data_IF_982930585936
#
_entry.id   IF_982930585936
#
_cell.length_a   1.000
_cell.length_b   1.000
_cell.length_c   1.000
_cell.angle_alpha   90.00
_cell.angle_beta   90.00
_cell.angle_gamma   90.00
#
_symmetry.space_group_name_H-M   'P 1'
#
loop_
_entity.id
_entity.type
_entity.pdbx_description
1 polymer ?
#
# COMPACT_ATOMS: atom_id res chain seq x y z
N UNK A 1 -0.62 -18.19 11.58
CA UNK A 1 -0.43 -16.84 11.08
C UNK A 1 0.10 -16.93 9.69
N UNK A 2 -0.12 -15.86 8.57
CA UNK A 2 0.16 -15.70 7.22
C UNK A 2 1.54 -15.07 7.72
N UNK A 3 2.98 -15.66 6.58
CA UNK A 3 3.91 -15.29 6.66
C UNK A 3 3.83 -13.84 5.76
N UNK A 4 4.89 -13.13 6.58
CA UNK A 4 4.73 -11.52 5.66
C UNK A 4 6.29 -11.40 5.43
N UNK A 5 6.85 -10.08 4.59
CA UNK A 5 7.91 -9.64 4.65
C UNK A 5 7.74 -8.00 4.01
N UNK A 6 8.81 -7.26 4.40
CA UNK A 6 8.64 -5.55 3.68
C UNK A 6 9.98 -5.61 3.29
N UNK A 7 10.10 -4.98 2.01
CA UNK A 7 11.59 -4.21 1.46
C UNK A 7 11.16 -3.14 1.03
N UNK A 8 12.12 -1.65 1.43
CA UNK A 8 11.95 -0.41 1.00
C UNK A 8 13.46 -0.35 1.16
N UNK A 9 13.91 0.74 -0.13
CA UNK A 9 15.09 1.02 -1.00
C UNK A 9 15.12 2.33 -1.22
N UNK A 10 15.76 3.68 -1.02
CA UNK A 10 15.74 4.94 -1.57
C UNK A 10 15.44 4.99 -2.93
N UNK A 11 15.92 3.96 -3.50
CA UNK A 11 16.23 3.94 -5.14
C UNK A 11 17.05 4.62 -5.55
N UNK A 12 17.43 4.74 -6.82
CA UNK A 12 18.86 5.05 -7.89
C UNK A 12 18.96 6.56 -7.68
N UNK A 13 17.61 7.70 -7.41
CA UNK A 13 17.65 9.03 -8.10
C UNK A 13 17.28 10.16 -6.34
N UNK A 14 16.39 9.48 -5.71
CA UNK A 14 16.42 9.89 -4.06
C UNK A 14 17.75 10.21 -3.55
N UNK A 15 17.88 10.68 -2.64
CA UNK A 15 18.55 11.07 -1.70
C UNK A 15 18.39 10.68 0.07
N UNK A 16 16.55 10.78 0.28
CA UNK A 16 16.34 10.29 1.17
C UNK A 16 15.03 9.19 0.74
N UNK A 17 14.29 8.24 1.94
CA UNK A 17 13.51 7.82 1.57
C UNK A 17 12.70 8.02 2.46
N UNK A 18 11.41 8.50 1.85
CA UNK A 18 10.08 8.97 2.38
C UNK A 18 8.85 7.92 2.56
N UNK A 19 8.83 6.82 1.88
CA UNK A 19 8.32 5.67 1.77
C UNK A 19 8.27 5.21 3.56
N UNK A 20 7.32 4.63 4.02
CA UNK A 20 7.22 3.71 5.22
C UNK A 20 6.48 2.41 4.97
N UNK A 21 6.72 1.38 5.94
CA UNK A 21 5.83 0.10 5.69
C UNK A 21 5.84 -0.12 7.36
N UNK A 22 4.67 -0.97 7.55
CA UNK A 22 4.71 -2.09 8.60
C UNK A 22 3.56 -2.91 8.64
N UNK A 23 3.95 -3.99 8.97
CA UNK A 23 3.28 -5.18 9.48
C UNK A 23 3.79 -5.91 10.63
N UNK A 24 2.13 -5.96 11.31
CA UNK A 24 1.97 -6.80 12.85
C UNK A 24 0.64 -7.18 12.62
N UNK A 25 1.01 -8.41 13.84
CA UNK A 25 -0.36 -9.40 14.05
C UNK A 25 -0.95 -8.07 15.27
N UNK A 26 -2.54 -8.09 14.81
CA UNK A 26 -3.43 -7.32 15.71
C UNK A 26 -4.52 -8.28 16.29
N UNK A 27 -4.91 -7.90 17.40
CA UNK A 27 -6.25 -8.63 18.20
C UNK A 27 -5.71 -10.11 18.41
N UNK A 28 -4.94 -10.09 19.02
CA UNK A 28 -4.32 -11.48 19.84
C UNK A 28 -4.37 -12.37 18.77
N UNK A 29 -3.82 -11.48 17.31
CA UNK A 29 -3.46 -12.89 16.36
C UNK A 29 -4.71 -13.29 15.84
N UNK A 30 -5.90 -12.60 15.75
CA UNK A 30 -6.86 -12.87 14.93
C UNK A 30 -7.12 -12.16 13.49
N UNK A 31 -5.86 -10.99 13.51
CA UNK A 31 -5.78 -10.30 12.28
C UNK A 31 -4.47 -10.14 12.18
N UNK A 32 -4.19 -9.96 10.87
CA UNK A 32 -2.80 -9.48 9.95
C UNK A 32 -2.79 -7.52 9.51
N UNK A 33 -2.18 -6.61 10.43
CA UNK A 33 -2.30 -5.96 9.45
C UNK A 33 -1.08 -5.56 8.55
N UNK A 34 -1.12 -4.84 7.03
CA UNK A 34 -0.04 -4.38 7.05
C UNK A 34 -0.49 -2.80 6.00
N UNK A 35 0.20 -2.02 6.25
CA UNK A 35 0.54 -0.56 5.94
C UNK A 35 1.76 -0.76 4.81
N UNK A 36 1.50 0.09 4.27
CA UNK A 36 2.36 1.19 2.97
C UNK A 36 1.94 2.52 3.32
N UNK A 37 2.67 3.34 2.67
CA UNK A 37 2.61 5.04 2.86
C UNK A 37 3.83 5.42 1.96
N UNK A 38 3.55 6.25 1.41
CA UNK A 38 4.44 7.02 0.37
C UNK A 38 4.51 8.77 0.93
N UNK A 39 5.37 9.21 1.35
CA UNK A 39 5.40 10.56 2.02
C UNK A 39 5.81 11.45 0.76
N UNK A 40 5.06 12.74 0.34
CA UNK A 40 5.20 13.55 0.09
C UNK A 40 5.46 14.93 0.75
N UNK A 41 6.32 15.74 0.04
CA UNK A 41 6.46 16.94 0.81
C UNK A 41 8.40 17.28 0.55
N UNK A 42 8.87 18.06 0.88
CA UNK A 42 9.91 19.07 0.68
C UNK A 42 10.88 18.54 1.80
N UNK A 43 12.25 18.13 1.36
CA UNK A 43 13.23 17.90 2.48
C UNK A 43 12.88 16.38 3.42
N UNK A 44 12.52 16.68 4.35
CA UNK A 44 12.28 16.08 5.68
C UNK A 44 10.59 15.73 6.11
N UNK A 45 9.94 16.69 5.37
CA UNK A 45 8.30 16.72 5.71
C UNK A 45 7.48 15.87 4.96
N UNK A 46 8.17 14.84 3.59
CA UNK A 46 7.08 13.82 3.67
C UNK A 46 7.72 12.64 4.61
N UNK A 47 8.29 12.31 4.60
CA UNK A 47 9.48 11.37 5.88
C UNK A 47 8.62 11.54 6.70
N UNK A 48 7.93 12.72 7.76
CA UNK A 48 7.59 12.67 8.89
C UNK A 48 6.07 12.96 8.54
N UNK A 49 5.26 13.20 7.17
CA UNK A 49 3.97 12.96 7.13
C UNK A 49 3.74 11.46 7.31
N UNK A 50 4.53 10.60 6.30
CA UNK A 50 4.00 9.37 6.39
C UNK A 50 4.39 8.80 7.18
N UNK A 51 5.23 8.65 8.71
CA UNK A 51 5.65 8.00 9.89
C UNK A 51 4.38 8.60 10.50
N UNK A 52 4.22 9.76 10.75
CA UNK A 52 2.87 10.06 11.43
C UNK A 52 1.45 9.80 11.21
N UNK A 53 1.13 9.66 10.14
CA UNK A 53 -0.34 8.73 9.55
C UNK A 53 0.14 6.85 10.00
N UNK A 54 1.28 6.47 9.69
CA UNK A 54 1.32 5.17 9.61
C UNK A 54 1.22 4.93 11.46
N UNK A 55 1.56 5.91 12.35
CA UNK A 55 1.46 5.33 13.35
C UNK A 55 0.32 5.66 14.23
N UNK A 56 -0.23 7.05 13.83
CA UNK A 56 -2.22 7.33 14.10
C UNK A 56 -2.55 6.28 13.38
N UNK A 57 -2.76 5.77 12.35
CA UNK A 57 -3.38 4.63 11.55
C UNK A 57 -3.61 3.28 12.54
N UNK A 58 -2.07 3.21 12.50
CA UNK A 58 -1.68 2.01 13.33
C UNK A 58 -2.39 1.67 14.39
N UNK A 59 -2.54 2.82 15.64
CA UNK A 59 -2.90 2.86 16.98
C UNK A 59 -4.68 2.88 17.33
N UNK A 60 -4.81 3.31 16.15
CA UNK A 60 -6.61 3.19 15.79
C UNK A 60 -7.20 1.74 15.87
N UNK A 61 -6.35 1.05 15.08
CA UNK A 61 -6.38 -0.10 14.58
C UNK A 61 -6.30 -1.27 15.85
N UNK A 62 -5.24 -0.98 16.22
CA UNK A 62 -5.20 -2.28 17.15
C UNK A 62 -5.62 -1.82 18.51
N UNK A 63 -6.15 -0.79 19.01
CA UNK A 63 -7.01 -0.45 20.10
C UNK A 63 -8.37 -0.79 19.95
N UNK A 64 -9.05 -0.67 18.32
CA UNK A 64 -10.35 -1.50 18.83
C UNK A 64 -10.58 -2.72 18.15
N UNK A 65 -10.10 -3.79 18.69
CA UNK A 65 -10.20 -5.19 18.24
C UNK A 65 -11.82 -5.41 17.94
N UNK A 66 -11.82 -6.26 16.72
CA UNK A 66 -13.38 -6.53 16.30
C UNK A 66 -13.33 -8.14 16.95
N UNK A 67 -14.24 -7.94 17.78
CA UNK A 67 -14.91 -9.80 18.20
C UNK A 67 -16.22 -9.74 18.10
N UNK A 68 -16.69 -9.68 17.18
CA UNK A 68 -17.62 -9.86 15.97
C UNK A 68 -17.43 -11.14 15.51
N UNK A 69 -18.10 -12.43 15.95
CA UNK A 69 -18.23 -13.89 15.16
C UNK A 69 -19.11 -13.48 13.63
N UNK A 70 -20.27 -13.09 13.88
CA UNK A 70 -21.16 -12.68 12.61
C UNK A 70 -19.99 -12.27 11.96
N UNK A 71 -20.55 -13.24 10.09
CA UNK A 71 -19.46 -12.09 8.62
C UNK A 71 -19.46 -11.02 8.65
N UNK A 72 -20.59 -10.63 8.88
CA UNK A 72 -21.22 -9.00 7.96
C UNK A 72 -21.17 -8.01 9.37
N UNK A 73 -21.24 -8.31 10.66
CA UNK A 73 -21.34 -7.38 11.90
C UNK A 73 -19.53 -7.47 11.54
N UNK A 74 -18.99 -7.93 11.70
CA UNK A 74 -17.39 -8.50 11.26
C UNK A 74 -17.24 -7.35 10.67
N UNK A 75 -17.68 -7.43 9.17
CA UNK A 75 -17.17 -6.53 8.21
C UNK A 75 -17.25 -5.42 8.34
N UNK A 76 -18.56 -4.68 9.20
CA UNK A 76 -18.80 -3.66 9.52
C UNK A 76 -18.49 -3.15 10.18
N UNK A 77 -17.89 -3.67 11.27
CA UNK A 77 -17.01 -3.77 12.68
C UNK A 77 -15.31 -3.03 12.18
N UNK A 78 -14.96 -3.85 11.11
CA UNK A 78 -13.66 -3.53 10.70
C UNK A 78 -13.56 -2.53 9.61
N UNK A 79 -14.75 -2.07 8.92
CA UNK A 79 -14.63 -1.27 7.64
C UNK A 79 -14.51 0.28 8.71
N UNK A 80 -15.77 0.05 9.80
CA UNK A 80 -15.79 1.47 10.57
C UNK A 80 -14.60 1.36 11.35
N UNK A 81 -13.87 1.00 11.61
CA UNK A 81 -12.34 0.78 12.41
C UNK A 81 -11.84 1.32 11.70
N UNK A 82 -11.11 0.87 10.07
CA UNK A 82 -10.28 1.62 9.05
C UNK A 82 -10.62 2.70 8.84
N UNK A 83 -11.95 3.35 8.27
CA UNK A 83 -12.38 3.98 8.06
C UNK A 83 -11.90 5.59 9.24
N UNK A 84 -12.10 5.12 10.27
CA UNK A 84 -11.85 5.48 11.51
C UNK A 84 -10.70 6.51 11.72
N UNK A 85 -9.53 4.95 11.80
CA UNK A 85 -8.40 5.39 11.74
C UNK A 85 -7.38 5.82 10.16
N UNK A 86 -8.40 5.95 9.06
CA UNK A 86 -7.72 6.95 8.09
C UNK A 86 -7.87 8.39 8.66
N UNK A 87 -9.11 9.04 9.25
CA UNK A 87 -9.78 10.08 9.33
C UNK A 87 -8.72 10.51 10.75
N UNK A 88 -8.00 10.01 11.51
CA UNK A 88 -7.26 9.62 12.82
C UNK A 88 -5.95 10.00 12.02
N UNK A 89 -5.55 9.66 11.52
CA UNK A 89 -4.16 9.84 10.68
C UNK A 89 -4.43 10.92 9.69
N UNK A 90 -5.34 11.30 8.91
CA UNK A 90 -5.24 12.43 8.04
C UNK A 90 -5.29 13.74 8.87
N UNK A 91 -5.96 13.45 10.06
CA UNK A 91 -6.77 15.02 10.87
C UNK A 91 -5.12 15.17 11.39
N UNK A 92 -4.41 14.28 12.19
CA UNK A 92 -2.98 14.04 12.85
C UNK A 92 -2.06 14.72 11.97
N UNK A 93 -1.70 14.63 10.79
CA UNK A 93 -0.80 14.74 9.60
C UNK A 93 -1.05 16.00 9.13
N UNK A 94 -2.64 16.40 9.49
CA UNK A 94 -3.29 17.94 8.79
C UNK A 94 -2.99 18.80 9.87
N UNK A 95 -3.38 18.67 11.27
CA UNK A 95 -2.50 19.37 11.75
C UNK A 95 -0.90 19.91 12.35
N UNK A 96 -0.40 18.80 12.22
CA UNK A 96 1.26 18.51 12.05
C UNK A 96 1.41 19.94 10.91
N UNK A 97 0.89 19.87 9.52
CA UNK A 97 1.29 20.54 8.48
C UNK A 97 1.07 21.96 8.86
N UNK A 98 0.27 22.10 9.76
CA UNK A 98 -0.02 23.43 9.94
C UNK A 98 0.83 24.32 11.38
N UNK A 99 1.68 23.33 11.88
CA UNK A 99 2.47 23.73 12.67
C UNK A 99 4.10 24.85 11.94
N UNK A 100 4.38 24.26 11.54
CA UNK A 100 5.46 24.89 11.01
C UNK A 100 5.70 25.60 9.13
N UNK A 101 6.09 26.65 9.15
CA UNK A 101 6.56 26.27 7.32
C UNK A 101 7.38 25.06 6.91
N UNK A 102 8.10 24.42 7.53
CA UNK A 102 9.24 23.66 6.89
C UNK A 102 8.10 22.10 6.60
N UNK A 103 6.79 22.31 7.00
CA UNK A 103 5.87 21.17 7.34
C UNK A 103 4.44 21.28 6.47
N UNK A 104 4.60 23.05 6.04
CA UNK A 104 3.37 22.75 5.22
C UNK A 104 3.55 22.22 3.83
N UNK A 105 2.08 21.65 3.45
CA UNK A 105 2.25 20.82 2.66
C UNK A 105 2.52 19.63 2.37
N UNK A 106 2.83 19.30 3.62
CA UNK A 106 3.40 17.73 3.23
C UNK A 106 2.27 16.80 3.70
N UNK A 107 2.12 15.66 3.21
CA UNK A 107 1.18 14.66 3.13
C UNK A 107 1.89 13.22 2.98
N UNK A 108 1.12 11.93 2.59
CA UNK A 108 1.01 10.95 1.98
C UNK A 108 0.39 9.90 1.80
N UNK A 109 0.28 9.03 0.59
CA UNK A 109 -0.83 8.11 1.08
C UNK A 109 -0.73 7.35 1.78
N UNK A 110 -1.87 6.34 2.03
CA UNK A 110 -1.84 5.07 2.55
C UNK A 110 -2.29 4.20 1.97
N UNK A 111 -1.87 3.25 1.88
CA UNK A 111 -2.81 2.08 1.03
C UNK A 111 -2.45 1.13 2.68
N UNK A 112 -3.75 0.45 3.03
CA UNK A 112 -3.50 -1.01 4.00
C UNK A 112 -4.82 -1.59 4.08
N UNK A 113 -4.48 -3.06 4.56
CA UNK A 113 -5.09 -3.81 4.42
C UNK A 113 -5.09 -4.90 6.40
N UNK A 114 -6.09 -5.28 6.33
CA UNK A 114 -6.43 -6.63 7.68
C UNK A 114 -6.89 -7.74 7.19
N UNK A 115 -6.28 -8.54 7.13
CA UNK A 115 -6.11 -10.01 6.95
C UNK A 115 -6.54 -10.36 8.07
N UNK A 116 -8.39 -11.21 8.06
CA UNK A 116 -8.68 -11.75 9.44
C UNK A 116 -9.83 -12.62 8.93
N UNK A 117 -9.38 -14.14 9.38
CA UNK A 117 -10.24 -15.22 8.90
C UNK A 117 -10.37 -15.45 7.44
N UNK A 118 -9.40 -15.43 6.80
CA UNK A 118 -10.03 -15.78 5.74
C UNK A 118 -10.49 -14.66 4.58
N UNK A 119 -10.48 -13.59 4.71
CA UNK A 119 -11.26 -12.30 4.06
C UNK A 119 -10.06 -10.88 4.45
N UNK A 120 -9.84 -10.13 3.71
CA UNK A 120 -9.27 -9.03 2.75
C UNK A 120 -10.10 -8.15 3.29
N UNK A 121 -9.78 -6.71 3.84
CA UNK A 121 -10.33 -5.54 4.78
C UNK A 121 -9.50 -4.64 3.73
N UNK A 122 -9.30 -3.71 3.07
CA UNK A 122 -8.64 -2.39 2.44
C UNK A 122 -9.10 -1.04 2.71
N UNK A 123 -8.05 -0.48 2.83
CA UNK A 123 -8.57 0.88 2.52
C UNK A 123 -6.97 1.65 1.36
N UNK A 124 -8.00 2.58 0.66
CA UNK A 124 -7.07 2.96 -0.41
C UNK A 124 -6.96 5.24 0.04
N UNK A 125 -5.86 5.51 0.02
CA UNK A 125 -5.74 7.07 -0.14
C UNK A 125 -4.18 7.19 -0.90
N UNK A 126 -4.32 7.61 -2.18
CA UNK A 126 -3.30 7.72 -3.01
C UNK A 126 -3.33 6.96 -4.34
N UNK A 127 -2.17 6.74 -4.73
CA UNK A 127 -1.79 5.99 -5.98
C UNK A 127 -0.74 4.86 -5.36
N UNK A 128 -0.13 4.11 -4.35
CA UNK A 128 0.56 3.29 -3.27
C UNK A 128 -0.66 2.49 -3.86
N UNK A 129 -0.75 0.98 -3.71
CA UNK A 129 -0.91 -0.30 -4.47
C UNK A 129 -1.34 -1.27 -3.72
N UNK A 130 -2.29 -1.74 -3.92
CA UNK A 130 -2.67 -3.55 -3.68
C UNK A 130 -3.09 -4.06 -4.47
N UNK A 131 -2.22 -5.33 -4.43
CA UNK A 131 -2.63 -6.11 -5.47
C UNK A 131 -2.63 -7.49 -4.91
N UNK A 132 -4.14 -8.56 -5.34
CA UNK A 132 -3.54 -9.94 -4.95
C UNK A 132 -2.84 -10.86 -6.62
N UNK A 133 -1.91 -11.95 -6.26
CA UNK A 133 -1.73 -11.85 -7.01
C UNK A 133 -1.67 -13.76 -7.22
N UNK A 134 -1.98 -14.44 -7.27
CA UNK A 134 -1.91 -16.07 -7.23
C UNK A 134 -1.53 -16.46 -9.11
N UNK A 135 -1.48 -17.91 -8.96
CA UNK A 135 -0.74 -18.43 -10.37
C UNK A 135 -1.85 -18.35 -11.55
N UNK A 136 -2.99 -17.49 -11.44
CA UNK A 136 -3.80 -17.48 -12.93
C UNK A 136 -3.51 -15.99 -12.79
N UNK A 137 -3.99 -15.40 -12.22
CA UNK A 137 -4.03 -13.73 -12.39
C UNK A 137 -3.00 -13.01 -11.24
N UNK A 138 -2.83 -12.00 -12.03
CA UNK A 138 -2.11 -11.07 -10.99
C UNK A 138 -3.50 -9.28 -11.24
N UNK A 139 -4.29 -9.14 -10.42
CA UNK A 139 -4.81 -8.24 -10.18
C UNK A 139 -4.64 -7.29 -8.80
N UNK A 140 -4.74 -5.74 -9.49
CA UNK A 140 -5.01 -4.46 -8.97
C UNK A 140 -6.14 -4.24 -8.22
N UNK A 141 -6.13 -4.20 -6.79
CA UNK A 141 -7.51 -4.40 -6.14
C UNK A 141 -7.77 -2.74 -5.54
N UNK A 142 -6.77 -2.23 -5.10
CA UNK A 142 -7.07 -0.44 -5.49
C UNK A 142 -7.41 0.21 -6.75
N UNK A 143 -7.75 1.63 -6.39
CA UNK A 143 -7.81 2.24 -7.67
C UNK A 143 -7.12 3.31 -7.41
N UNK A 144 -6.02 4.06 -8.16
CA UNK A 144 -4.96 5.11 -7.99
C UNK A 144 -5.88 6.41 -7.53
N UNK A 145 -6.05 7.15 -6.76
CA UNK A 145 -6.08 8.32 -6.87
C UNK A 145 -5.00 9.58 -7.44
N UNK A 146 -5.02 9.40 -9.15
CA UNK A 146 -4.11 9.91 -9.91
C UNK A 146 -5.22 10.77 -10.64
N UNK A 147 -4.75 11.83 -11.39
CA UNK A 147 -5.03 12.79 -12.15
C UNK A 147 -5.27 11.91 -13.42
N UNK A 148 -4.32 11.16 -14.37
CA UNK A 148 -4.16 10.18 -15.08
C UNK A 148 -5.21 8.99 -15.43
N UNK A 149 -5.56 8.88 -14.16
CA UNK A 149 -6.65 7.59 -13.21
C UNK A 149 -8.15 8.39 -13.28
N UNK A 150 -8.35 9.78 -13.19
CA UNK A 150 -9.32 10.12 -13.60
C UNK A 150 -9.51 10.28 -14.76
N UNK A 151 -8.52 10.83 -15.93
CA UNK A 151 -8.80 10.96 -17.28
C UNK A 151 -9.30 9.61 -18.23
N UNK A 152 -8.30 8.58 -17.35
CA UNK A 152 -8.85 7.29 -17.99
C UNK A 152 -10.69 6.90 -17.91
N UNK A 153 -11.06 7.56 -16.52
CA UNK A 153 -12.43 6.67 -15.81
C UNK A 153 -13.34 7.95 -16.78
N UNK A 154 -13.47 8.80 -17.41
CA UNK A 154 -14.07 10.00 -18.06
C UNK A 154 -13.75 9.79 -19.46
N UNK A 155 -12.58 8.56 -19.75
CA UNK A 155 -12.92 8.29 -21.46
C UNK A 155 -12.10 9.36 -22.03
N UNK A 156 -11.16 10.25 -21.44
CA UNK A 156 -10.55 11.51 -22.03
C UNK A 156 -9.33 10.98 -22.46
N UNK A 157 -8.64 9.43 -22.09
CA UNK A 157 -7.26 8.87 -22.01
C UNK A 157 -7.38 7.59 -22.26
N UNK A 158 -6.72 6.70 -22.80
CA UNK A 158 -6.54 4.96 -22.85
C UNK A 158 -5.78 4.77 -21.63
N UNK A 159 -5.30 3.92 -20.92
CA UNK A 159 -4.76 3.43 -20.20
C UNK A 159 -2.80 3.50 -20.69
N UNK A 160 -2.58 3.57 -22.11
CA UNK A 160 -1.67 3.38 -23.17
C UNK A 160 -0.96 4.84 -22.98
N UNK A 161 -2.09 5.47 -23.40
CA UNK A 161 -1.65 7.33 -23.25
C UNK A 161 -1.16 7.69 -21.63
N UNK A 162 -1.75 7.29 -21.00
CA UNK A 162 -1.63 7.41 -19.21
C UNK A 162 -0.32 7.13 -19.18
N UNK A 163 -0.02 5.84 -19.33
CA UNK A 163 2.09 6.06 -19.26
C UNK A 163 2.59 6.95 -19.47
N UNK A 164 2.54 7.57 -20.19
CA UNK A 164 3.16 8.54 -21.39
C UNK A 164 2.73 10.11 -20.93
N UNK A 165 1.77 10.17 -19.98
CA UNK A 165 0.99 11.46 -19.43
C UNK A 165 2.23 12.35 -18.83
N UNK A 166 2.59 13.49 -18.98
CA UNK A 166 3.51 14.37 -18.55
C UNK A 166 3.32 14.51 -16.61
N UNK A 167 1.82 14.93 -16.37
CA UNK A 167 1.33 14.77 -14.92
C UNK A 167 0.75 13.19 -14.87
N UNK A 168 1.43 12.15 -15.06
CA UNK A 168 0.77 10.64 -14.62
C UNK A 168 1.12 10.58 -13.33
N UNK A 169 2.37 11.35 -12.41
CA UNK A 169 2.66 11.26 -11.21
C UNK A 169 1.88 12.36 -10.24
N UNK A 170 0.96 13.06 -10.97
CA UNK A 170 -0.01 14.11 -10.22
C UNK A 170 -1.18 13.19 -9.29
N UNK A 171 -1.09 13.23 -7.89
CA UNK A 171 -1.84 12.41 -6.73
C UNK A 171 -3.00 13.30 -6.98
N UNK A 172 -4.46 12.97 -6.72
CA UNK A 172 -5.64 13.89 -6.60
C UNK A 172 -6.37 13.14 -4.85
N UNK A 173 -5.90 12.44 -4.38
CA UNK A 173 -6.03 12.42 -2.50
C UNK A 173 -5.21 11.61 -2.09
N UNK A 174 -5.02 12.98 -0.73
CA UNK A 174 -3.32 12.22 0.30
C UNK A 174 -4.08 12.34 1.65
N UNK A 175 -3.46 11.98 2.77
CA UNK A 175 -3.82 12.33 3.65
C UNK A 175 -2.74 13.33 4.03
N UNK A 176 -3.24 14.26 4.93
CA UNK A 176 -2.69 15.37 5.31
C UNK A 176 -2.87 16.60 4.83
N UNK A 177 -2.97 16.15 3.45
CA UNK A 177 -3.38 17.73 2.16
C UNK A 177 -4.42 18.95 3.26
N UNK A 178 -5.78 17.85 2.89
CA UNK A 178 -7.19 18.52 3.67
C UNK A 178 -7.27 18.09 4.67
N UNK A 179 -8.31 19.33 5.25
CA UNK A 179 -8.61 18.80 6.56
C UNK A 179 -9.90 17.98 6.56
N UNK A 180 -10.38 17.13 5.54
CA UNK A 180 -11.11 16.20 5.34
C UNK A 180 -10.90 15.02 3.93
N UNK A 181 -10.68 14.08 3.60
CA UNK A 181 -10.26 12.89 3.01
C UNK A 181 -11.64 12.08 2.53
N UNK A 182 -11.58 12.13 1.26
CA UNK A 182 -12.65 10.48 1.05
C UNK A 182 -11.67 9.39 0.57
N UNK A 183 -11.94 8.53 1.82
CA UNK A 183 -11.42 6.74 1.48
C UNK A 183 -12.23 5.67 0.91
N UNK A 184 -11.31 5.03 0.02
CA UNK A 184 -12.04 3.66 -0.73
C UNK A 184 -11.59 2.88 0.50
N UNK A 185 -12.37 1.85 0.36
CA UNK A 185 -12.54 0.67 1.20
C UNK A 185 -13.13 -0.94 0.16
N UNK A 186 -12.25 -1.80 0.36
CA UNK A 186 -12.71 -3.34 -0.08
C UNK A 186 -12.82 -4.57 1.00
N UNK A 187 -13.37 -5.32 0.23
CA UNK A 187 -13.99 -6.65 1.28
C UNK A 187 -13.48 -7.36 -0.01
N UNK A 188 -12.60 -8.57 0.69
CA UNK A 188 -12.40 -9.71 -0.35
C UNK A 188 -12.58 -11.14 0.67
N UNK A 189 -13.16 -11.67 -0.22
CA UNK A 189 -12.85 -12.98 0.51
C UNK A 189 -11.76 -14.32 -0.51
N UNK A 190 -10.79 -14.02 0.59
CA UNK A 190 -9.52 -14.90 -0.07
C UNK A 190 -9.50 -16.47 -0.20
N UNK A 191 -10.56 -17.10 0.24
CA UNK A 191 -10.77 -18.48 -0.21
C UNK A 191 -10.95 -18.55 -1.01
N UNK A 192 -11.93 -17.88 -1.69
CA UNK A 192 -12.25 -17.92 -3.75
C UNK A 192 -11.02 -17.71 -4.45
N UNK A 193 -9.71 -17.44 -3.83
CA UNK A 193 -8.46 -17.24 -4.25
C UNK A 193 -7.62 -18.03 -4.68
N UNK A 194 -7.68 -18.92 -3.69
CA UNK A 194 -7.08 -20.19 -3.44
C UNK A 194 -5.64 -19.87 -2.73
N UNK A 195 -4.62 -19.93 -3.00
CA UNK A 195 -2.80 -19.29 -2.39
C UNK A 195 -2.41 -18.71 -3.61
N UNK A 196 -1.98 -17.41 -2.86
CA UNK A 196 -1.27 -16.23 -3.41
C UNK A 196 -0.72 -15.53 -2.75
N UNK A 197 -0.18 -13.96 -2.83
CA UNK A 197 0.32 -13.16 -2.14
C UNK A 197 -0.62 -11.63 -2.48
N UNK A 198 -0.50 -11.21 -1.50
CA UNK A 198 -0.66 -9.56 -0.93
C UNK A 198 0.20 -8.58 -1.14
N UNK A 199 0.22 -7.80 -2.12
CA UNK A 199 1.09 -7.31 -2.44
C UNK A 199 1.19 -5.33 -2.02
N UNK A 200 1.30 -4.85 -1.07
CA UNK A 200 0.98 -3.45 -0.92
C UNK A 200 2.66 -2.99 -1.27
N UNK A 201 2.50 -1.96 -2.28
CA UNK A 201 3.59 -1.28 -3.24
C UNK A 201 2.85 0.66 -3.36
N UNK A 202 4.45 1.22 -3.29
CA UNK A 202 4.53 2.58 -3.73
C UNK A 202 4.79 2.47 -5.25
N UNK A 203 4.22 3.52 -5.66
CA UNK A 203 4.88 4.13 -6.97
C UNK A 203 6.01 3.57 -7.63
N UNK A 204 7.18 3.64 -6.81
CA UNK A 204 8.64 3.74 -7.66
C UNK A 204 8.66 2.15 -7.82
N UNK A 205 7.76 1.43 -7.23
CA UNK A 205 7.64 0.11 -8.11
C UNK A 205 6.82 -0.12 -9.39
N UNK A 206 5.61 0.61 -9.27
CA UNK A 206 4.53 0.16 -10.03
C UNK A 206 4.95 1.24 -11.65
N UNK A 207 5.67 2.06 -11.46
CA UNK A 207 5.78 2.49 -12.92
C UNK A 207 6.97 1.92 -13.23
N UNK A 208 7.37 0.80 -12.99
CA UNK A 208 8.34 -0.42 -13.60
C UNK A 208 7.21 -1.39 -13.94
N UNK A 209 6.59 -1.58 -13.37
CA UNK A 209 5.86 -3.03 -13.53
C UNK A 209 4.07 -2.84 -14.23
N UNK A 210 4.11 -3.82 -14.87
CA UNK A 210 2.61 -4.60 -15.75
C UNK A 210 2.43 -5.68 -14.89
N UNK A 211 0.87 -6.18 -14.60
CA UNK A 211 0.46 -7.11 -13.91
C UNK A 211 1.53 -8.18 -14.61
N UNK A 212 1.43 -8.67 -15.84
CA UNK A 212 2.42 -9.96 -16.71
C UNK A 212 4.00 -10.08 -15.85
N UNK A 213 4.55 -9.37 -15.37
CA UNK A 213 5.90 -8.72 -15.31
C UNK A 213 5.68 -9.17 -13.82
N UNK A 214 4.52 -8.56 -13.24
CA UNK A 214 4.57 -8.59 -11.88
C UNK A 214 4.69 -9.87 -11.35
N UNK A 215 3.56 -11.15 -12.34
CA UNK A 215 2.87 -12.13 -12.11
C UNK A 215 4.68 -13.46 -12.24
N UNK A 216 5.52 -13.04 -13.28
CA UNK A 216 6.56 -13.22 -13.64
C UNK A 216 7.58 -13.63 -12.38
N UNK A 217 7.86 -12.34 -11.95
CA UNK A 217 8.34 -12.03 -10.85
C UNK A 217 8.21 -13.03 -9.53
N UNK A 218 6.94 -13.01 -9.34
CA UNK A 218 6.29 -13.79 -7.89
C UNK A 218 6.62 -15.46 -7.88
N UNK A 219 6.24 -15.86 -9.58
CA UNK A 219 6.05 -17.24 -9.84
C UNK A 219 6.77 -17.56 -10.19
N UNK A 220 7.83 -17.22 -11.28
CA UNK A 220 8.87 -17.69 -12.33
C UNK A 220 10.13 -17.92 -11.27
N UNK A 221 10.11 -18.98 -10.20
CA UNK A 221 11.48 -19.26 -9.59
C UNK A 221 12.34 -20.28 -10.14
N UNK A 222 13.89 -20.13 -10.39
CA UNK A 222 14.42 -20.91 -11.07
C UNK A 222 15.37 -21.55 -10.22
N UNK A 223 15.11 -21.73 -8.76
CA UNK A 223 16.16 -22.18 -7.75
C UNK A 223 16.47 -23.72 -7.73
N UNK A 224 17.54 -23.82 -7.20
CA UNK A 224 17.81 -25.30 -7.57
C UNK A 224 17.83 -25.86 -6.14
N UNK A 225 17.84 -24.94 -4.96
CA UNK A 225 17.73 -25.65 -3.78
C UNK A 225 16.89 -24.65 -3.13
N UNK A 226 15.52 -25.42 -2.27
CA UNK A 226 14.34 -25.15 -2.23
C UNK A 226 14.20 -24.55 -0.81
N UNK A 227 14.57 -23.11 -1.04
CA UNK A 227 14.60 -22.05 0.27
C UNK A 227 12.96 -22.29 1.35
N UNK A 228 13.07 -21.72 2.42
CA UNK A 228 12.10 -22.13 3.29
C UNK A 228 11.31 -21.08 3.10
N UNK A 229 9.47 -21.07 3.04
CA UNK A 229 8.83 -20.71 2.96
C UNK A 229 8.87 -18.72 3.14
N UNK A 230 10.10 -18.21 4.34
CA UNK A 230 9.98 -17.59 4.20
C UNK A 230 11.01 -16.58 3.61
N UNK A 231 12.19 -17.34 3.68
CA UNK A 231 13.53 -17.04 2.60
C UNK A 231 12.92 -16.95 1.01
N UNK A 232 11.89 -17.59 0.92
CA UNK A 232 11.46 -17.56 -0.65
C UNK A 232 10.72 -16.28 -0.48
N UNK A 233 9.97 -15.43 0.38
CA UNK A 233 8.93 -14.83 0.48
C UNK A 233 9.95 -13.60 0.40
N UNK A 234 10.92 -13.15 1.28
CA UNK A 234 11.44 -11.98 1.26
C UNK A 234 12.46 -12.37 -0.13
N UNK A 235 12.86 -12.90 -0.58
CA UNK A 235 13.83 -13.20 -1.82
C UNK A 235 12.77 -12.91 -2.89
N UNK A 236 11.35 -12.94 -2.55
CA UNK A 236 10.63 -12.05 -3.41
C UNK A 236 10.48 -11.27 -3.32
N UNK A 237 10.67 -10.40 -2.51
CA UNK A 237 10.35 -8.80 -2.02
C UNK A 237 11.74 -8.31 -2.26
N UNK A 238 12.63 -8.38 -2.44
CA UNK A 238 14.29 -8.46 -2.88
C UNK A 238 14.39 -8.23 -4.67
N UNK A 239 13.47 -9.06 -5.21
CA UNK A 239 13.55 -9.45 -6.74
C UNK A 239 12.75 -8.14 -7.05
N UNK A 240 11.34 -7.73 -6.67
CA UNK A 240 11.01 -6.82 -6.93
C UNK A 240 11.66 -5.36 -6.55
N UNK A 241 12.49 -5.26 -5.75
CA UNK A 241 12.90 -4.14 -5.07
C UNK A 241 14.33 -3.74 -6.03
N UNK A 242 14.42 -4.96 -6.55
CA UNK A 242 15.83 -5.07 -7.42
C UNK A 242 15.30 -4.74 -8.85
N UNK A 243 14.15 -5.26 -9.25
CA UNK A 243 13.86 -5.04 -10.53
C UNK A 243 13.50 -3.27 -10.55
N UNK A 244 12.84 -2.99 -9.81
CA UNK A 244 12.80 -1.21 -10.33
C UNK A 244 13.70 -0.30 -10.12
N UNK A 245 14.82 -0.92 -9.15
CA UNK A 245 16.24 -0.05 -9.30
C UNK A 245 16.75 -0.74 -10.84
N UNK A 246 16.64 -1.84 -10.86
CA UNK A 246 17.20 -1.56 -12.70
C UNK A 246 16.60 -1.19 -14.02
N UNK A 247 15.51 -1.14 -13.50
CA UNK A 247 14.70 -0.05 -14.44
C UNK A 247 14.63 1.09 -14.17
N UNK A 248 15.33 1.68 -13.73
CA UNK A 248 15.66 3.12 -13.43
C UNK A 248 15.73 3.46 -12.18
N UNK A 249 15.10 3.39 -10.93
CA UNK A 249 14.96 3.86 -9.35
C UNK A 249 14.51 5.03 -9.28
N UNK A 250 13.77 5.48 -10.11
CA UNK A 250 13.76 7.14 -10.39
C UNK A 250 12.55 7.69 -8.60
N UNK A 251 12.08 6.69 -8.28
CA UNK A 251 11.78 7.07 -6.84
C UNK A 251 12.17 5.95 -5.12
N UNK A 252 11.72 6.20 -4.18
CA UNK A 252 11.43 5.54 -3.56
C UNK A 252 10.46 4.23 -3.72
N UNK A 253 10.99 3.36 -3.51
CA UNK A 253 10.35 1.89 -3.42
C UNK A 253 10.10 0.74 -2.43
N UNK A 254 9.27 1.18 -2.07
CA UNK A 254 8.68 0.11 -1.24
C UNK A 254 7.79 -1.30 -1.29
N UNK A 255 7.54 -2.22 -0.62
CA UNK A 255 7.33 -3.12 -1.30
C UNK A 255 6.85 -3.98 0.48
N UNK A 256 5.48 -4.75 0.22
CA UNK A 256 4.94 -5.44 1.46
C UNK A 256 4.13 -7.16 1.16
N UNK A 257 5.07 -7.83 1.41
CA UNK A 257 4.31 -8.94 0.71
C UNK A 257 3.77 -9.99 2.07
N UNK A 258 2.87 -10.89 1.39
CA UNK A 258 1.93 -11.56 2.15
C UNK A 258 1.73 -12.63 2.11
N UNK A 259 1.74 -13.81 1.97
CA UNK A 259 1.65 -15.11 1.68
C UNK A 259 -0.01 -15.40 2.10
N UNK A 260 -0.69 -15.77 1.43
CA UNK A 260 -2.12 -16.11 1.75
C UNK A 260 -2.72 -17.93 1.31
#
# INVERSE_FOLDING_TARGET
MLLYCGKSDVGMRRKINQDIYGAMPIWDGDGLLLIVCDGMGGHKAGDTASKTAMEAFRDVVASRPCTAEDPVIRSDSIKNTLVAAVKEANETVYKLAQTSDEYKGMGTTLVAAVVSRGMLYAVNIGDSRLYLVTRHEAKQVTRDHSFVQFLIQTGQITPEEAKNNPRKNVITRAIGVASKTEVDFFNINLRKWGSGYILLCTDGLTNYLDNKILFELLFQSREKVRPTPQEELEKKAETLVAYANKSGGSDNITVLLAKF
#
